data_IF_598665420699
#
_entry.id   IF_598665420699
#
_cell.length_a   1.000
_cell.length_b   1.000
_cell.length_c   1.000
_cell.angle_alpha   90.00
_cell.angle_beta   90.00
_cell.angle_gamma   90.00
#
_symmetry.space_group_name_H-M   'P 1'
#
loop_
_entity.id
_entity.type
_entity.pdbx_description
1 polymer ?
#
# COMPACT_ATOMS: atom_id res chain seq x y z
N UNK A 1 -35.33 -1.86 -21.97
CA UNK A 1 -34.81 -0.57 -21.46
C UNK A 1 -34.03 -0.83 -20.32
N UNK A 2 -32.74 -0.73 -20.45
CA UNK A 2 -31.64 -0.20 -20.06
C UNK A 2 -31.97 1.11 -18.84
N UNK A 3 -32.09 0.71 -17.02
CA UNK A 3 -32.43 1.80 -16.49
C UNK A 3 -31.50 3.13 -16.69
N UNK A 4 -31.73 3.93 -16.88
CA UNK A 4 -30.72 5.15 -16.91
C UNK A 4 -29.98 4.81 -15.91
N UNK A 5 -28.62 5.21 -16.25
CA UNK A 5 -27.31 5.38 -15.51
C UNK A 5 -27.76 6.72 -13.91
N UNK A 6 -28.14 6.19 -12.91
CA UNK A 6 -28.49 7.84 -11.65
C UNK A 6 -27.42 8.59 -11.58
N UNK A 7 -27.28 9.37 -10.37
CA UNK A 7 -26.52 10.08 -10.28
C UNK A 7 -25.25 9.48 -9.55
N UNK A 8 -25.46 8.76 -8.53
CA UNK A 8 -25.25 8.45 -8.17
C UNK A 8 -23.64 7.31 -8.46
N UNK A 9 -24.53 6.21 -9.73
CA UNK A 9 -23.47 5.80 -10.57
C UNK A 9 -22.54 6.43 -11.24
N UNK A 10 -23.09 7.52 -11.69
CA UNK A 10 -21.99 8.57 -12.41
C UNK A 10 -20.85 8.93 -11.62
N UNK A 11 -21.35 9.52 -10.58
CA UNK A 11 -20.58 9.27 -9.69
C UNK A 11 -19.02 8.56 -9.15
N UNK A 12 -19.85 7.41 -9.04
CA UNK A 12 -19.00 6.46 -8.75
C UNK A 12 -18.08 6.11 -9.91
N UNK A 13 -18.79 6.32 -11.42
CA UNK A 13 -17.94 5.92 -12.64
C UNK A 13 -16.92 7.23 -12.68
N UNK A 14 -17.09 8.33 -12.21
CA UNK A 14 -16.17 9.38 -12.26
C UNK A 14 -14.81 9.47 -11.19
N UNK A 15 -15.34 8.52 -10.04
CA UNK A 15 -14.19 8.75 -9.30
C UNK A 15 -13.50 7.11 -9.51
N UNK A 16 -14.10 5.98 -10.10
CA UNK A 16 -13.39 5.34 -10.39
C UNK A 16 -12.22 5.07 -11.78
N UNK A 17 -12.64 6.00 -12.44
CA UNK A 17 -11.77 6.55 -13.47
C UNK A 17 -10.93 7.87 -13.35
N UNK A 18 -10.61 8.17 -12.21
CA UNK A 18 -9.88 9.18 -11.66
C UNK A 18 -8.79 7.98 -10.71
N UNK A 19 -9.02 6.95 -10.17
CA UNK A 19 -8.29 6.44 -9.48
C UNK A 19 -7.63 5.58 -10.73
N UNK A 20 -8.15 5.49 -12.25
CA UNK A 20 -7.02 4.81 -12.91
C UNK A 20 -6.42 5.73 -13.38
N UNK A 21 -6.44 6.83 -13.60
CA UNK A 21 -5.46 8.32 -14.01
C UNK A 21 -4.97 8.42 -12.89
N UNK A 22 -5.21 8.51 -11.28
CA UNK A 22 -3.81 8.74 -10.43
C UNK A 22 -2.89 7.54 -9.97
N UNK A 23 -3.78 6.08 -9.73
CA UNK A 23 -2.40 5.51 -9.31
C UNK A 23 -1.06 5.27 -10.22
N UNK A 24 -0.70 5.27 -11.27
CA UNK A 24 0.42 5.32 -11.96
C UNK A 24 1.29 6.70 -11.39
N UNK A 25 0.57 8.03 -10.82
CA UNK A 25 1.74 8.68 -10.67
C UNK A 25 1.38 8.72 -8.75
N UNK A 26 1.16 7.29 -8.20
CA UNK A 26 0.74 7.61 -6.87
C UNK A 26 2.25 7.04 -5.97
N UNK A 27 2.97 6.77 -6.68
CA UNK A 27 4.26 6.37 -6.14
C UNK A 27 4.41 4.36 -5.96
N UNK A 28 3.05 4.22 -6.55
CA UNK A 28 3.02 2.78 -6.34
C UNK A 28 3.33 1.76 -7.90
N UNK A 29 4.27 1.06 -7.55
CA UNK A 29 5.02 0.33 -8.09
C UNK A 29 4.49 -1.22 -8.73
N UNK A 30 4.59 -1.99 -9.67
CA UNK A 30 4.58 -3.30 -9.62
C UNK A 30 6.03 -4.17 -9.83
N UNK A 31 5.38 -5.23 -9.47
CA UNK A 31 6.65 -6.31 -9.69
C UNK A 31 7.89 -5.83 -9.98
N UNK A 32 7.88 -5.22 -11.73
CA UNK A 32 8.89 -5.11 -12.08
C UNK A 32 9.13 -3.31 -11.92
N UNK A 33 9.18 -2.81 -10.97
CA UNK A 33 9.66 -1.53 -10.41
C UNK A 33 9.06 -0.83 -11.75
N UNK A 34 7.91 -0.48 -12.00
CA UNK A 34 8.17 0.24 -12.61
C UNK A 34 5.93 0.53 -12.32
N UNK A 35 5.90 1.84 -12.67
CA UNK A 35 4.59 2.93 -11.84
C UNK A 35 3.54 1.36 -12.09
N UNK A 36 2.61 1.30 -11.33
CA UNK A 36 1.06 0.79 -11.37
C UNK A 36 0.18 1.29 -12.27
N UNK A 37 -0.05 0.61 -13.51
CA UNK A 37 -1.07 1.05 -14.69
C UNK A 37 -1.72 -0.78 -14.05
N UNK A 38 -3.52 0.18 -13.69
CA UNK A 38 -4.47 -0.82 -13.60
C UNK A 38 -5.45 -0.69 -15.23
N UNK A 39 -4.33 -1.21 -15.88
CA UNK A 39 -5.10 -0.95 -17.44
C UNK A 39 -6.31 -1.81 -17.62
N UNK A 40 -6.29 -2.93 -17.34
CA UNK A 40 -7.67 -3.96 -16.86
C UNK A 40 -8.41 -3.67 -16.36
N UNK A 41 -8.37 -3.02 -15.31
CA UNK A 41 -9.19 -2.51 -14.13
C UNK A 41 -9.55 -1.11 -15.25
N UNK A 42 -8.97 -0.28 -15.20
CA UNK A 42 -9.99 0.60 -16.26
C UNK A 42 -10.33 0.33 -17.78
N UNK A 43 -10.43 -0.86 -18.32
CA UNK A 43 -10.85 -1.64 -19.12
C UNK A 43 -12.20 -2.08 -19.04
N UNK A 44 -12.29 -2.74 -17.78
CA UNK A 44 -13.62 -3.23 -17.02
C UNK A 44 -14.73 -1.92 -16.70
N UNK A 45 -13.77 -1.62 -16.30
CA UNK A 45 -14.88 0.22 -15.93
C UNK A 45 -15.22 0.53 -17.12
N UNK A 46 -14.63 1.08 -18.26
CA UNK A 46 -14.95 1.92 -19.03
C UNK A 46 -16.20 0.98 -19.98
N UNK A 47 -16.08 -0.75 -20.14
CA UNK A 47 -17.06 -1.44 -20.72
C UNK A 47 -18.25 -1.40 -19.85
N UNK A 48 -18.61 -0.81 -18.79
CA UNK A 48 -19.48 -0.66 -17.95
C UNK A 48 -19.86 0.61 -17.93
N UNK A 49 -19.39 1.89 -18.87
CA UNK A 49 -19.58 3.00 -18.24
C UNK A 49 -21.47 3.40 -18.71
N UNK A 50 -21.79 2.79 -19.41
CA UNK A 50 -23.76 3.02 -19.96
C UNK A 50 -24.19 1.95 -18.95
N UNK A 51 -23.76 1.25 -18.34
CA UNK A 51 -24.22 0.34 -17.92
C UNK A 51 -23.74 0.63 -15.86
N UNK A 52 -24.93 1.07 -15.08
CA UNK A 52 -24.67 1.37 -13.98
C UNK A 52 -25.05 0.77 -13.05
N UNK A 53 -25.98 -0.36 -13.71
CA UNK A 53 -25.93 -1.20 -12.04
C UNK A 53 -24.81 -2.61 -12.43
N UNK A 54 -24.43 -2.63 -13.54
CA UNK A 54 -23.34 -3.63 -14.24
C UNK A 54 -21.93 -3.55 -13.32
N UNK A 55 -21.70 -1.72 -13.13
CA UNK A 55 -21.00 -1.28 -12.76
C UNK A 55 -20.66 -1.54 -10.84
N UNK A 56 -21.85 -0.97 -10.52
CA UNK A 56 -21.85 -1.25 -9.36
C UNK A 56 -21.51 -2.69 -8.93
N UNK A 57 -22.23 -3.54 -9.81
CA UNK A 57 -22.00 -5.13 -9.18
C UNK A 57 -20.38 -5.94 -9.14
N UNK A 58 -19.81 -4.80 -10.51
CA UNK A 58 -18.48 -5.26 -10.69
C UNK A 58 -17.46 -4.84 -9.72
N UNK A 59 -17.84 -3.33 -8.77
CA UNK A 59 -17.27 -3.09 -7.40
C UNK A 59 -17.74 -4.16 -6.43
N UNK A 60 -18.74 -4.05 -6.45
CA UNK A 60 -19.50 -5.36 -5.13
C UNK A 60 -17.97 -6.07 -5.39
N UNK A 61 -17.90 -7.24 -6.39
CA UNK A 61 -17.68 -8.51 -7.16
C UNK A 61 -15.98 -8.41 -6.36
N UNK A 62 -15.52 -7.04 -6.26
CA UNK A 62 -13.86 -6.73 -6.13
C UNK A 62 -13.94 -6.69 -5.02
N UNK A 63 -14.32 -6.41 -4.04
CA UNK A 63 -14.55 -6.46 -2.37
C UNK A 63 -14.78 -7.46 -1.73
N UNK A 64 -15.30 -8.74 -2.45
CA UNK A 64 -15.53 -9.97 -2.26
C UNK A 64 -14.89 -11.17 -2.85
N UNK A 65 -14.25 -10.74 -3.74
CA UNK A 65 -13.60 -11.45 -4.47
C UNK A 65 -11.83 -11.97 -3.99
N UNK A 66 -11.45 -13.17 -3.83
CA UNK A 66 -10.13 -13.21 -3.12
C UNK A 66 -8.95 -11.91 -3.43
N UNK A 67 -8.14 -11.51 -2.63
CA UNK A 67 -6.86 -11.12 -2.84
C UNK A 67 -5.62 -11.13 -4.06
N UNK A 68 -5.88 -9.52 -4.63
CA UNK A 68 -4.96 -9.83 -5.48
C UNK A 68 -4.07 -8.71 -5.49
N UNK A 69 -2.61 -9.16 -5.75
CA UNK A 69 -1.14 -8.97 -6.23
C UNK A 69 -1.38 -7.04 -6.17
N UNK A 70 -2.39 -6.57 -6.90
CA UNK A 70 -2.20 -5.52 -7.64
C UNK A 70 -2.77 -4.48 -5.86
N UNK A 71 -3.47 -4.71 -5.35
CA UNK A 71 -3.77 -4.05 -4.16
C UNK A 71 -2.89 -3.90 -3.29
N UNK A 72 -1.66 -4.69 -2.92
CA UNK A 72 -0.36 -4.93 -2.12
C UNK A 72 0.49 -3.97 -2.41
N UNK A 73 0.77 -3.37 -3.85
CA UNK A 73 1.73 -2.09 -4.27
C UNK A 73 0.82 -1.01 -3.86
N UNK A 74 -0.54 -0.72 -3.82
CA UNK A 74 -1.21 0.47 -3.29
C UNK A 74 -0.77 0.92 -1.90
N UNK A 75 -0.64 -0.01 -1.26
CA UNK A 75 -0.67 -0.24 0.55
C UNK A 75 0.83 -0.15 0.94
N UNK A 76 1.98 -0.91 0.11
CA UNK A 76 2.97 -0.80 0.13
C UNK A 76 3.55 0.67 0.41
N UNK A 77 2.76 1.64 -0.99
CA UNK A 77 3.01 2.79 -1.13
C UNK A 77 2.43 3.86 -0.29
N UNK A 78 1.63 3.52 0.62
CA UNK A 78 1.01 4.44 1.58
C UNK A 78 -0.51 4.82 0.99
N UNK A 79 -0.49 4.64 -0.53
CA UNK A 79 -1.72 4.65 -1.10
C UNK A 79 -3.28 3.78 -0.47
N UNK A 80 -3.45 3.27 0.23
CA UNK A 80 -4.30 3.01 0.43
C UNK A 80 -6.02 3.38 0.67
N UNK A 81 -6.08 5.01 -0.19
CA UNK A 81 -7.18 5.48 -0.04
C UNK A 81 -7.52 5.59 -1.94
N UNK A 82 -6.53 5.04 -2.42
CA UNK A 82 -7.22 4.52 -3.57
C UNK A 82 -7.20 3.13 -4.11
N UNK A 83 -7.67 2.34 -3.46
CA UNK A 83 -8.25 1.14 -3.50
C UNK A 83 -9.88 0.66 -2.82
N UNK A 84 -10.48 -0.17 -4.23
CA UNK A 84 -11.75 -0.68 -4.34
C UNK A 84 -12.60 -0.55 -2.79
N UNK A 85 -11.86 -1.12 -1.86
CA UNK A 85 -11.80 -0.81 -0.61
C UNK A 85 -12.45 -0.24 0.27
N UNK A 86 -11.64 1.46 0.27
CA UNK A 86 -11.64 2.16 0.60
C UNK A 86 -12.55 3.39 -0.10
N UNK A 87 -13.17 3.27 -1.52
CA UNK A 87 -13.79 3.79 -2.64
C UNK A 87 -15.43 3.27 -1.30
N UNK A 88 -15.71 1.75 -1.40
CA UNK A 88 -16.76 1.42 -1.07
C UNK A 88 -16.87 1.97 0.85
N UNK A 89 -15.77 1.54 1.33
CA UNK A 89 -16.35 2.16 3.14
C UNK A 89 -16.61 3.56 3.01
N UNK A 90 -16.33 4.38 2.10
CA UNK A 90 -16.79 5.75 2.25
C UNK A 90 -18.53 6.43 1.97
N UNK A 91 -18.83 6.72 3.40
CA UNK A 91 -20.35 6.45 3.74
C UNK A 91 -20.64 8.11 2.97
N UNK A 92 -19.59 9.01 3.01
CA UNK A 92 -20.31 10.53 2.34
C UNK A 92 -20.00 10.50 1.46
N UNK A 93 -19.53 9.45 0.36
CA UNK A 93 -19.42 9.82 -0.52
C UNK A 93 -20.86 9.97 -1.62
N UNK A 94 -20.67 10.50 -2.93
CA UNK A 94 -21.62 10.85 -3.53
C UNK A 94 -22.56 9.68 -4.09
N UNK A 95 -21.43 8.41 -4.59
CA UNK A 95 -21.83 6.74 -4.68
C UNK A 95 -22.53 6.40 -3.44
N UNK A 96 -22.24 6.40 -1.96
CA UNK A 96 -22.32 5.79 -1.23
C UNK A 96 -23.61 5.29 -0.99
N UNK A 97 -24.62 5.55 -1.48
CA UNK A 97 -26.33 4.99 -1.60
C UNK A 97 -26.05 3.73 -2.25
N UNK A 98 -25.10 3.31 -3.51
CA UNK A 98 -25.32 2.05 -4.34
C UNK A 98 -24.30 0.87 -3.69
N UNK A 99 -24.12 1.26 -2.08
CA UNK A 99 -23.54 0.12 -1.43
C UNK A 99 -24.28 -0.48 0.10
N UNK A 100 -24.13 -1.52 0.00
CA UNK A 100 -25.09 -2.07 1.46
C UNK A 100 -24.01 -2.27 2.55
N UNK A 101 -24.73 -1.61 3.93
CA UNK A 101 -23.86 -2.10 5.16
C UNK A 101 -22.74 -3.19 5.40
N UNK A 102 -23.22 -4.36 4.13
CA UNK A 102 -22.58 -5.28 4.29
C UNK A 102 -21.56 -5.53 3.12
N UNK A 103 -21.61 -4.75 2.50
CA UNK A 103 -20.38 -4.20 1.32
C UNK A 103 -19.83 -3.20 1.69
N UNK A 104 -19.83 -2.37 2.47
CA UNK A 104 -19.10 -1.77 3.55
C UNK A 104 -18.08 -2.43 4.64
N UNK A 105 -18.92 -3.27 5.77
CA UNK A 105 -18.17 -3.97 6.53
C UNK A 105 -17.25 -5.03 5.71
N UNK A 106 -17.35 -5.48 4.52
CA UNK A 106 -16.42 -6.55 3.92
C UNK A 106 -15.18 -5.60 3.10
N UNK A 107 -15.33 -4.69 2.68
CA UNK A 107 -14.31 -3.75 2.27
C UNK A 107 -13.24 -2.97 3.66
N UNK A 108 -14.27 -2.79 4.73
CA UNK A 108 -13.52 -2.15 5.72
C UNK A 108 -12.54 -3.56 6.61
N UNK A 109 -13.19 -4.59 6.44
CA UNK A 109 -12.50 -5.78 7.16
C UNK A 109 -11.36 -6.45 6.25
N UNK A 110 -11.66 -6.40 4.94
CA UNK A 110 -10.26 -6.17 4.22
C UNK A 110 -9.52 -5.03 4.06
N UNK A 111 -9.82 -4.15 4.13
CA UNK A 111 -8.55 -2.93 3.76
C UNK A 111 -8.00 -3.45 5.64
N UNK A 112 -8.77 -3.70 6.39
CA UNK A 112 -7.61 -3.45 7.54
C UNK A 112 -6.95 -5.04 7.72
N UNK A 113 -7.15 -6.23 7.04
CA UNK A 113 -6.31 -7.12 6.98
C UNK A 113 -5.02 -6.56 6.03
N UNK A 114 -5.69 -6.14 5.16
CA UNK A 114 -4.50 -5.61 4.20
C UNK A 114 -3.35 -4.74 4.95
N UNK A 115 -3.65 -3.38 5.92
CA UNK A 115 -3.24 -2.83 6.48
C UNK A 115 -2.35 -3.65 7.89
N UNK A 116 -2.93 -4.43 8.52
CA UNK A 116 -2.28 -5.16 9.56
C UNK A 116 -0.75 -6.02 8.66
N UNK A 117 -1.16 -6.42 7.24
CA UNK A 117 -0.27 -7.43 6.61
C UNK A 117 0.53 -6.69 6.31
N UNK A 118 0.57 -5.60 5.75
CA UNK A 118 1.71 -4.40 5.46
C UNK A 118 2.40 -3.96 6.92
N UNK A 119 1.52 -3.38 8.04
CA UNK A 119 2.27 -3.40 9.23
C UNK A 119 3.30 -4.57 9.80
N UNK A 120 2.42 -5.87 9.21
CA UNK A 120 3.39 -7.03 10.09
C UNK A 120 4.52 -7.00 9.10
N UNK A 121 4.92 -7.01 7.56
CA UNK A 121 5.46 -6.86 6.96
C UNK A 121 6.94 -6.12 7.54
N UNK A 122 6.76 -4.47 7.20
CA UNK A 122 7.17 -3.85 7.74
C UNK A 122 7.66 -3.74 9.08
N UNK A 123 7.26 -4.03 10.09
CA UNK A 123 7.84 -5.00 11.40
C UNK A 123 8.84 -6.00 11.44
N UNK A 124 8.80 -6.88 10.28
CA UNK A 124 9.31 -7.82 10.26
C UNK A 124 10.87 -7.69 9.72
N UNK A 125 10.56 -6.63 8.32
CA UNK A 125 11.62 -6.01 7.81
C UNK A 125 12.50 -5.38 8.72
N UNK A 126 11.95 -4.38 9.35
CA UNK A 126 12.76 -3.40 10.43
C UNK A 126 13.77 -4.35 11.85
N UNK A 127 13.24 -5.55 11.94
CA UNK A 127 13.88 -6.25 13.18
C UNK A 127 14.98 -7.34 12.47
N UNK A 128 14.55 -7.65 11.16
CA UNK A 128 15.99 -8.35 10.26
C UNK A 128 17.01 -7.07 9.90
N UNK A 129 16.89 -6.21 9.61
CA UNK A 129 17.61 -4.65 9.70
C UNK A 129 18.46 -4.27 11.00
N UNK A 130 17.89 -4.52 11.99
CA UNK A 130 18.18 -4.31 13.46
C UNK A 130 19.19 -5.55 13.79
N UNK A 131 18.42 -6.82 13.26
CA UNK A 131 19.40 -8.10 13.38
C UNK A 131 20.75 -7.57 13.08
N UNK A 132 20.77 -7.45 11.53
CA UNK A 132 21.63 -7.37 10.70
C UNK A 132 22.47 -6.31 11.50
N UNK A 133 22.62 -5.48 11.57
CA UNK A 133 23.62 -3.74 12.01
C UNK A 133 23.86 -4.58 13.50
N UNK A 134 23.40 -5.36 14.47
CA UNK A 134 24.02 -6.01 15.35
C UNK A 134 25.22 -6.88 14.96
N UNK A 135 24.66 -7.51 14.20
CA UNK A 135 25.85 -8.09 13.53
C UNK A 135 27.16 -7.70 12.89
N UNK A 136 27.12 -6.36 12.29
CA UNK A 136 27.79 -5.13 12.09
C UNK A 136 28.83 -5.05 13.28
N UNK A 137 28.54 -4.49 14.12
CA UNK A 137 28.44 -4.04 15.34
C UNK A 137 29.69 -5.03 16.10
N UNK A 138 29.08 -6.35 16.70
CA UNK A 138 29.91 -7.68 16.37
C UNK A 138 31.11 -7.80 15.76
N UNK A 139 30.71 -7.65 14.83
CA UNK A 139 31.96 -8.38 13.79
C UNK A 139 33.29 -6.93 14.17
N UNK A 140 32.63 -5.64 14.13
CA UNK A 140 34.10 -4.71 13.89
C UNK A 140 34.09 -4.80 15.81
N UNK A 141 33.69 -5.23 16.84
CA UNK A 141 34.15 -5.16 17.67
C UNK A 141 35.19 -6.32 18.25
N UNK A 142 34.56 -7.34 17.44
CA UNK A 142 35.85 -8.50 17.15
C UNK A 142 36.65 -8.35 16.26
N UNK A 143 37.13 -7.84 15.14
CA UNK A 143 38.54 -7.02 14.24
C UNK A 143 38.94 -6.25 15.56
N UNK A 144 38.48 -5.12 15.84
CA UNK A 144 39.15 -3.96 16.80
C UNK A 144 39.81 -5.19 17.43
N UNK A 145 39.55 -6.22 18.58
CA UNK A 145 40.18 -7.41 19.57
C UNK A 145 41.06 -8.22 18.77
N UNK A 146 40.99 -8.24 17.88
CA UNK A 146 42.24 -9.35 16.38
C UNK A 146 43.01 -8.34 16.58
N UNK A 147 42.78 -6.85 16.10
CA UNK A 147 43.69 -5.94 15.95
C UNK A 147 44.93 -5.49 16.73
N UNK A 148 44.15 -5.85 18.12
CA UNK A 148 45.24 -5.48 19.53
C UNK A 148 44.37 -4.38 20.59
N UNK A 149 43.44 -3.73 19.27
CA UNK A 149 42.15 -2.65 20.11
C UNK A 149 41.60 -3.61 21.13
N UNK A 150 41.70 -2.53 22.20
CA UNK A 150 40.09 -2.35 22.95
C UNK A 150 38.53 -2.73 22.31
N UNK A 151 37.94 -3.79 22.36
CA UNK A 151 36.58 -3.87 21.87
C UNK A 151 36.15 -2.93 21.85
N UNK A 152 34.75 -2.73 21.24
CA UNK A 152 33.74 -1.56 21.47
C UNK A 152 33.49 -1.57 22.92
N UNK A 153 33.36 -0.44 23.52
CA UNK A 153 32.17 -0.41 24.75
C UNK A 153 30.92 -0.11 24.03
N UNK A 154 29.75 -0.96 25.38
CA UNK A 154 28.30 -0.65 25.44
C UNK A 154 27.87 0.68 25.01
N UNK A 155 28.60 1.98 24.91
CA UNK A 155 28.39 3.07 24.90
C UNK A 155 28.73 3.34 23.04
N UNK A 156 29.16 2.66 22.99
CA UNK A 156 30.41 2.92 21.22
C UNK A 156 29.44 2.19 20.48
N UNK A 157 29.09 0.85 21.12
CA UNK A 157 28.07 0.01 20.08
C UNK A 157 26.67 0.79 20.14
N UNK A 158 26.64 1.30 21.08
CA UNK A 158 24.96 1.90 21.06
C UNK A 158 25.10 3.25 20.06
N UNK A 159 26.37 3.89 20.24
CA UNK A 159 26.18 4.96 19.23
C UNK A 159 26.72 4.56 17.74
N UNK A 160 27.10 3.58 17.53
CA UNK A 160 27.19 2.76 16.06
C UNK A 160 25.80 2.59 15.51
N UNK A 161 24.75 1.66 16.28
CA UNK A 161 23.59 1.45 16.11
C UNK A 161 22.88 2.53 15.78
N UNK A 162 22.71 3.53 16.24
CA UNK A 162 21.86 5.01 16.43
C UNK A 162 22.38 5.79 15.17
N UNK A 163 23.74 5.72 14.54
CA UNK A 163 24.19 5.79 13.24
C UNK A 163 23.53 4.92 12.18
N UNK A 164 23.44 3.51 12.66
CA UNK A 164 23.46 3.06 11.19
C UNK A 164 21.60 3.21 10.91
N UNK A 165 20.91 3.37 12.27
CA UNK A 165 19.39 3.45 12.14
C UNK A 165 19.31 4.62 11.41
N UNK A 166 19.85 6.02 12.02
CA UNK A 166 19.60 7.06 11.22
C UNK A 166 20.05 6.91 9.45
N UNK A 167 21.10 6.43 9.20
CA UNK A 167 21.22 6.36 7.67
C UNK A 167 20.01 5.98 7.11
N UNK A 168 19.51 4.49 7.94
CA UNK A 168 18.18 3.77 7.39
C UNK A 168 17.27 4.51 6.81
N UNK A 169 17.26 5.00 7.74
CA UNK A 169 15.71 6.35 8.25
C UNK A 169 15.90 7.46 6.92
N UNK A 170 17.10 8.31 6.84
CA UNK A 170 17.36 8.98 6.04
C UNK A 170 17.53 8.20 4.32
N UNK A 171 17.84 7.18 4.46
CA UNK A 171 17.81 6.27 3.18
C UNK A 171 16.34 6.00 2.89
N UNK A 172 15.67 5.81 3.59
CA UNK A 172 14.40 5.71 3.04
C UNK A 172 13.09 6.75 3.34
N UNK A 173 13.95 8.30 2.93
CA UNK A 173 13.30 9.22 2.84
C UNK A 173 13.61 10.20 1.27
N UNK A 174 15.45 9.55 1.35
CA UNK A 174 15.90 10.26 0.02
C UNK A 174 15.49 9.48 -1.02
N UNK A 175 14.40 7.84 -0.74
CA UNK A 175 13.98 7.69 -1.68
C UNK A 175 12.54 7.55 -1.98
N UNK A 176 12.15 8.78 -0.68
CA UNK A 176 10.55 9.02 -0.99
C UNK A 176 10.50 10.86 -1.68
N UNK A 177 12.24 10.98 -1.77
CA UNK A 177 11.96 12.64 -2.22
C UNK A 177 12.58 12.64 -3.62
N UNK A 178 12.95 12.24 -4.30
CA UNK A 178 13.77 11.74 -5.39
C UNK A 178 13.00 11.69 -6.49
N UNK A 179 11.66 11.68 -6.68
CA UNK A 179 10.99 11.89 -7.93
C UNK A 179 9.89 12.81 -7.93
#
# INVERSE_FOLDING_TARGET
MSPDVNDAQKALLARLRELVVITPTSGAVNAAKRPLHITRFGQAVERRAEDGTALVAYVRAKVHAPAKDGYDALIDAGRSDLTVEALVADREAAWASEFTDEDREAAEARLGSMLEADKTRKNAAEAEAVAYDQRIVAMASKRRAAEGKPALTPKQEAQMLARMAATRANAGKDADESE
#
